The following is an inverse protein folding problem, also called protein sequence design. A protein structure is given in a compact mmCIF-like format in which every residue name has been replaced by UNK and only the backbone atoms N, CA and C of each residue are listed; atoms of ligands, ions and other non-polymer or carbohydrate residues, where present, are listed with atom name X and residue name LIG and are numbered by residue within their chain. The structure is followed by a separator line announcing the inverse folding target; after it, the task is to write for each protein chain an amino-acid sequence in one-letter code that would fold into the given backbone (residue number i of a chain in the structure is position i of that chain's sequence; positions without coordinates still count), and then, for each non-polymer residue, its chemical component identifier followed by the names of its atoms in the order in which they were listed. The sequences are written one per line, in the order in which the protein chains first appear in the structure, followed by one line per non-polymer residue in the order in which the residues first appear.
data_IF_080159722169
#
_entry.id   IF_080159722169
#
_cell.length_a   1.000
_cell.length_b   1.000
_cell.length_c   1.000
_cell.angle_alpha   90.00
_cell.angle_beta   90.00
_cell.angle_gamma   90.00
#
_symmetry.space_group_name_H-M   'P 1'
#
loop_
_entity.id
_entity.type
_entity.pdbx_description
1 polymer ?
#
# COMPACT_ATOMS: atom_id res chain seq x y z
N UNK A 1 15.79 -5.33 -20.54
CA UNK A 1 14.31 -6.48 -20.78
C UNK A 1 13.03 -6.09 -20.52
N UNK A 2 11.85 -6.36 -21.10
CA UNK A 2 10.69 -6.38 -20.62
C UNK A 2 10.52 -6.91 -19.08
N UNK A 3 9.97 -6.91 -18.16
CA UNK A 3 9.33 -7.27 -16.72
C UNK A 3 9.24 -8.75 -16.81
N UNK A 4 8.13 -8.92 -17.37
CA UNK A 4 7.78 -10.44 -18.04
C UNK A 4 9.20 -11.55 -18.25
N UNK A 5 10.37 -10.86 -19.27
CA UNK A 5 11.27 -12.05 -19.80
C UNK A 5 11.94 -11.94 -18.14
N UNK A 6 12.45 -10.96 -17.62
CA UNK A 6 13.15 -10.62 -16.07
C UNK A 6 12.46 -11.71 -14.95
N UNK A 7 11.05 -11.91 -15.07
CA UNK A 7 10.40 -12.86 -14.26
C UNK A 7 10.46 -14.27 -14.89
N UNK A 8 10.54 -14.54 -15.85
CA UNK A 8 10.63 -15.77 -16.43
C UNK A 8 12.18 -16.11 -16.06
N UNK A 9 13.21 -15.60 -16.62
CA UNK A 9 14.30 -15.76 -16.41
C UNK A 9 14.71 -16.35 -14.83
N UNK A 10 14.34 -15.82 -13.77
CA UNK A 10 14.37 -15.84 -12.83
C UNK A 10 13.35 -16.93 -11.80
N UNK A 11 12.25 -17.34 -12.60
CA UNK A 11 11.43 -18.42 -12.46
C UNK A 11 12.44 -19.37 -12.82
N UNK A 12 12.84 -19.77 -14.27
CA UNK A 12 13.52 -21.22 -14.04
C UNK A 12 15.25 -20.62 -13.61
N UNK A 13 15.43 -20.25 -13.14
CA UNK A 13 16.67 -20.04 -12.00
C UNK A 13 16.68 -20.05 -10.77
N UNK A 14 15.49 -20.28 -10.37
CA UNK A 14 15.17 -20.33 -9.10
C UNK A 14 15.53 -21.32 -8.23
N UNK A 15 16.39 -21.76 -7.16
CA UNK A 15 16.59 -23.26 -6.65
C UNK A 15 15.53 -23.79 -6.12
N UNK A 16 15.80 -25.34 -6.42
CA UNK A 16 14.31 -25.77 -5.65
C UNK A 16 14.79 -26.10 -3.97
N UNK A 17 13.73 -25.55 -3.44
CA UNK A 17 13.58 -25.64 -1.70
C UNK A 17 12.48 -26.57 -1.42
N UNK A 18 12.65 -27.13 -0.34
CA UNK A 18 11.72 -28.37 0.40
C UNK A 18 10.06 -27.41 0.76
N UNK A 19 9.68 -26.28 1.18
CA UNK A 19 9.56 -25.68 1.44
C UNK A 19 8.32 -24.95 0.46
N UNK A 20 8.77 -24.69 -1.01
CA UNK A 20 7.86 -24.59 -2.52
C UNK A 20 7.56 -25.67 -3.39
N UNK A 21 6.24 -26.10 -3.38
CA UNK A 21 6.07 -26.70 -4.60
C UNK A 21 6.42 -26.04 -5.74
N UNK A 22 6.06 -25.40 -6.60
CA UNK A 22 6.44 -24.11 -7.65
C UNK A 22 6.84 -22.88 -7.32
N UNK A 23 7.56 -22.47 -8.40
CA UNK A 23 7.70 -21.03 -8.71
C UNK A 23 7.58 -20.81 -10.07
N UNK A 24 6.35 -19.60 -10.07
CA UNK A 24 6.13 -19.02 -11.70
C UNK A 24 5.85 -18.05 -11.61
N UNK A 25 6.50 -17.69 -13.13
CA UNK A 25 6.34 -15.95 -13.27
C UNK A 25 4.69 -16.06 -14.10
N UNK A 26 4.21 -14.30 -13.73
CA UNK A 26 2.77 -13.60 -14.49
C UNK A 26 3.27 -12.47 -14.51
N UNK A 27 2.48 -11.70 -15.36
CA UNK A 27 2.33 -10.39 -15.49
C UNK A 27 4.09 -9.44 -15.32
N UNK A 28 5.28 -10.24 -14.82
CA UNK A 28 6.35 -9.60 -14.10
C UNK A 28 6.78 -10.09 -13.37
N UNK A 29 5.73 -10.73 -12.37
CA UNK A 29 5.68 -11.45 -11.33
C UNK A 29 6.42 -12.75 -10.87
N UNK A 30 6.93 -13.24 -9.67
CA UNK A 30 7.13 -14.17 -9.57
C UNK A 30 6.42 -14.57 -8.59
N UNK A 31 5.21 -15.69 -8.52
CA UNK A 31 4.58 -16.91 -7.54
C UNK A 31 5.38 -17.84 -7.14
N UNK A 32 4.98 -17.80 -5.92
CA UNK A 32 5.34 -18.58 -5.06
C UNK A 32 4.34 -19.62 -4.25
N UNK A 33 4.45 -21.19 -4.89
CA UNK A 33 3.56 -21.74 -4.54
C UNK A 33 3.79 -22.29 -3.01
N UNK A 34 3.70 -22.53 -2.28
CA UNK A 34 3.84 -23.49 -0.36
C UNK A 34 3.89 -24.78 -0.85
N UNK A 35 5.05 -25.23 -0.20
CA UNK A 35 4.76 -27.18 -0.27
C UNK A 35 3.53 -27.36 1.04
N UNK A 36 2.34 -27.72 0.95
CA UNK A 36 1.65 -27.99 2.14
C UNK A 36 2.25 -28.82 2.91
N UNK A 37 2.93 -30.04 2.19
CA UNK A 37 3.41 -31.15 3.16
C UNK A 37 4.25 -30.70 3.90
N UNK A 38 5.55 -30.31 3.47
CA UNK A 38 6.36 -29.57 3.91
C UNK A 38 6.04 -28.57 5.28
N UNK A 39 4.40 -27.72 4.73
CA UNK A 39 4.34 -26.99 5.82
C UNK A 39 3.53 -27.54 6.99
N UNK A 40 3.10 -28.08 7.34
CA UNK A 40 2.15 -29.31 7.70
C UNK A 40 3.02 -30.20 8.94
N UNK A 41 4.04 -30.56 7.97
CA UNK A 41 5.15 -31.78 8.94
C UNK A 41 6.03 -30.57 9.72
N UNK A 42 6.31 -29.24 8.94
CA UNK A 42 7.37 -28.24 9.63
C UNK A 42 6.62 -27.81 10.94
N UNK A 43 5.09 -27.73 10.98
CA UNK A 43 4.50 -26.86 12.13
C UNK A 43 4.09 -28.15 13.23
N UNK A 44 3.72 -29.29 12.42
CA UNK A 44 3.15 -30.23 13.30
C UNK A 44 3.94 -31.22 13.97
N UNK A 45 5.46 -31.11 13.47
CA UNK A 45 6.37 -31.93 14.22
C UNK A 45 6.87 -30.75 15.72
N UNK A 46 7.10 -29.45 15.08
CA UNK A 46 7.12 -29.07 16.50
C UNK A 46 8.57 -27.81 16.16
N UNK A 47 9.00 -28.15 15.18
CA UNK A 47 10.14 -27.25 14.44
C UNK A 47 9.74 -25.88 14.47
N UNK A 48 8.29 -25.46 13.96
CA UNK A 48 8.07 -24.25 14.41
C UNK A 48 7.43 -24.17 15.63
N UNK A 49 7.57 -24.21 16.96
CA UNK A 49 6.69 -23.70 17.90
C UNK A 49 6.83 -22.17 18.07
N UNK A 50 5.50 -22.14 17.76
CA UNK A 50 5.10 -20.54 17.81
C UNK A 50 6.09 -19.84 18.74
N UNK A 51 5.40 -20.41 19.94
CA UNK A 51 6.11 -20.29 21.57
C UNK A 51 7.30 -20.35 21.10
N UNK A 52 8.67 -21.16 20.97
CA UNK A 52 9.37 -21.20 21.24
C UNK A 52 10.02 -20.47 20.08
N UNK A 53 9.64 -20.06 19.12
CA UNK A 53 10.26 -18.92 17.98
C UNK A 53 10.62 -17.70 18.57
N UNK A 54 9.62 -17.44 19.52
CA UNK A 54 9.99 -16.39 20.35
C UNK A 54 10.38 -15.74 21.47
N UNK A 55 10.64 -17.65 22.08
CA UNK A 55 12.03 -17.45 23.46
C UNK A 55 13.27 -17.78 22.67
N UNK A 56 13.45 -18.42 21.44
CA UNK A 56 14.63 -18.94 20.99
C UNK A 56 14.89 -18.05 19.62
N UNK A 57 14.47 -16.58 19.46
CA UNK A 57 14.83 -15.96 18.74
C UNK A 57 16.15 -15.23 19.74
N UNK A 58 17.45 -15.83 19.74
CA UNK A 58 18.57 -14.72 19.88
C UNK A 58 18.15 -13.63 19.72
N UNK A 59 18.02 -12.29 20.43
CA UNK A 59 17.68 -11.30 20.14
C UNK A 59 19.23 -10.65 19.15
N UNK A 60 18.81 -10.32 18.15
CA UNK A 60 20.11 -10.49 16.84
C UNK A 60 20.33 -8.67 17.12
N UNK A 61 19.24 -7.64 17.55
CA UNK A 61 19.87 -6.65 17.87
C UNK A 61 20.28 -5.66 16.55
N UNK A 62 19.52 -6.60 15.36
CA UNK A 62 19.46 -5.38 14.60
C UNK A 62 18.93 -4.29 14.02
N UNK A 63 19.28 -3.11 13.85
CA UNK A 63 18.62 -2.38 13.43
C UNK A 63 17.95 -2.70 11.93
N UNK A 64 16.50 -1.96 12.24
CA UNK A 64 15.80 -2.36 11.39
C UNK A 64 14.37 -1.02 10.95
N UNK A 65 14.70 -0.61 10.22
CA UNK A 65 13.65 0.29 9.76
C UNK A 65 12.41 -0.35 8.74
N UNK A 66 11.31 0.38 8.85
CA UNK A 66 10.07 -0.34 8.13
C UNK A 66 9.27 1.32 8.34
N UNK A 67 9.29 1.42 6.90
CA UNK A 67 8.34 2.68 6.32
C UNK A 67 6.81 1.89 6.02
N UNK A 68 5.73 1.94 6.58
CA UNK A 68 4.56 1.87 6.37
C UNK A 68 3.70 2.74 6.46
N UNK A 69 2.31 2.79 5.78
CA UNK A 69 1.24 3.50 5.32
C UNK A 69 1.59 4.27 4.29
N UNK A 70 2.08 5.34 4.30
CA UNK A 70 2.91 6.46 3.56
C UNK A 70 1.46 6.66 2.81
N UNK A 71 0.65 7.24 3.00
CA UNK A 71 -0.20 7.95 2.10
C UNK A 71 -0.37 9.07 1.77
N UNK A 72 -0.45 9.36 0.47
CA UNK A 72 -0.78 10.56 0.02
C UNK A 72 -2.02 11.18 0.68
N UNK A 73 -1.60 12.85 0.92
CA UNK A 73 -2.22 14.22 2.12
C UNK A 73 -3.68 14.31 1.34
N UNK A 74 -4.38 13.42 0.10
CA UNK A 74 -5.49 13.70 -1.07
C UNK A 74 -6.98 13.41 -0.69
N UNK A 75 -7.11 12.74 0.46
CA UNK A 75 -8.38 12.21 0.97
C UNK A 75 -8.01 11.07 2.05
N UNK A 76 -9.21 10.33 2.31
CA UNK A 76 -9.44 9.33 3.79
C UNK A 76 -9.02 8.09 2.97
N UNK A 77 -8.41 6.85 3.60
CA UNK A 77 -7.86 5.88 3.45
C UNK A 77 -9.14 5.06 3.08
N UNK A 78 -8.60 4.15 1.82
CA UNK A 78 -9.09 2.97 0.98
C UNK A 78 -8.81 1.97 1.64
N UNK A 79 -9.75 1.11 1.65
CA UNK A 79 -8.85 -0.86 2.07
C UNK A 79 -7.39 -0.78 1.47
N UNK A 80 -7.03 -0.72 0.08
CA UNK A 80 -5.60 -0.33 -0.31
C UNK A 80 -4.63 0.03 1.04
N UNK A 81 -4.44 1.49 1.12
CA UNK A 81 -4.19 1.86 2.60
C UNK A 81 -4.21 1.69 3.80
N UNK A 82 -5.63 0.93 4.21
CA UNK A 82 -5.63 0.16 5.23
C UNK A 82 -4.77 -1.09 5.44
N UNK A 83 -5.03 -1.91 4.56
CA UNK A 83 -4.18 -3.16 4.63
C UNK A 83 -2.34 -2.48 4.74
N UNK A 84 -1.91 -1.70 4.09
CA UNK A 84 -0.23 -1.36 4.29
C UNK A 84 -0.37 -0.72 5.30
N UNK A 85 -0.91 -0.23 6.60
CA UNK A 85 -1.07 -0.07 7.34
C UNK A 85 -0.81 -0.76 8.35
N UNK A 86 -1.97 -2.06 8.32
CA UNK A 86 -2.12 -3.43 8.85
C UNK A 86 -1.52 -4.26 8.87
N UNK A 87 -0.52 -4.44 7.53
CA UNK A 87 0.65 -4.94 7.44
C UNK A 87 2.18 -4.45 8.01
N UNK A 88 1.87 -3.71 7.87
CA UNK A 88 3.52 -2.42 8.26
C UNK A 88 3.64 -2.59 10.03
N UNK A 89 2.19 -2.40 10.72
CA UNK A 89 2.14 -2.18 12.36
C UNK A 89 2.69 -4.03 12.16
N UNK A 90 1.80 -5.00 11.49
CA UNK A 90 2.35 -6.17 11.97
C UNK A 90 4.15 -6.63 11.75
N UNK A 91 4.84 -6.22 10.69
CA UNK A 91 5.59 -6.28 10.69
C UNK A 91 7.17 -5.51 11.49
N UNK A 92 6.49 -4.89 11.91
CA UNK A 92 6.59 -3.67 12.93
C UNK A 92 6.41 -4.73 14.19
N UNK A 93 6.04 -4.93 14.73
CA UNK A 93 6.11 -6.02 15.80
C UNK A 93 6.41 -7.26 15.70
N UNK A 94 6.55 -7.96 14.85
CA UNK A 94 6.94 -9.02 14.39
C UNK A 94 8.83 -8.67 14.82
N UNK A 95 9.09 -7.62 13.97
CA UNK A 95 10.37 -7.88 14.20
C UNK A 95 10.93 -7.20 15.79
N UNK A 96 9.95 -6.59 15.97
CA UNK A 96 10.29 -6.39 17.58
C UNK A 96 10.41 -7.50 18.28
N UNK A 97 9.57 -8.31 18.30
CA UNK A 97 9.23 -9.55 19.29
C UNK A 97 10.56 -10.29 18.55
N UNK A 98 11.10 -10.41 17.19
CA UNK A 98 12.50 -11.22 17.03
C UNK A 98 13.47 -10.76 17.79
N UNK A 99 13.29 -9.29 18.75
CA UNK A 99 14.39 -9.05 19.15
C UNK A 99 15.05 -8.10 18.26
N UNK A 100 14.55 -7.24 17.52
CA UNK A 100 15.24 -6.30 16.37
C UNK A 100 14.93 -4.65 16.97
N UNK A 101 15.68 -4.01 16.88
CA UNK A 101 15.70 -2.31 17.04
C UNK A 101 14.78 -1.87 15.71
N UNK A 102 13.38 -1.43 15.90
CA UNK A 102 13.23 -1.59 15.19
C UNK A 102 12.24 0.05 14.70
N UNK A 103 12.41 0.65 14.14
CA UNK A 103 11.80 2.08 13.73
C UNK A 103 10.84 1.88 12.94
N UNK A 104 9.88 2.63 12.99
CA UNK A 104 8.48 2.75 12.47
C UNK A 104 8.81 4.09 11.76
N UNK A 105 8.31 4.16 10.40
CA UNK A 105 8.04 5.68 9.74
C UNK A 105 7.04 5.44 9.06
N UNK A 106 6.83 6.99 8.66
CA UNK A 106 5.78 7.51 7.92
C UNK A 106 6.32 8.19 6.76
N UNK A 107 6.63 8.07 5.33
CA UNK A 107 6.66 8.70 4.44
C UNK A 107 5.42 10.17 4.15
N UNK A 108 5.89 11.29 4.34
CA UNK A 108 4.96 12.13 4.28
C UNK A 108 5.49 12.55 3.14
N UNK A 109 4.63 12.40 1.87
CA UNK A 109 4.48 12.98 0.53
C UNK A 109 3.14 14.14 0.67
N UNK A 110 3.58 15.21 1.20
CA UNK A 110 2.81 16.41 0.81
C UNK A 110 3.19 17.31 -0.68
N UNK A 111 4.39 17.06 -1.34
CA UNK A 111 4.69 17.22 -2.47
C UNK A 111 3.91 16.62 -3.86
N UNK A 112 4.69 16.87 -4.98
CA UNK A 112 3.74 15.98 -6.52
C UNK A 112 2.60 16.26 -7.05
N UNK A 113 2.25 15.68 -7.73
CA UNK A 113 1.02 15.90 -8.72
C UNK A 113 -0.17 16.28 -7.83
N UNK A 114 -0.34 14.70 -7.34
CA UNK A 114 -1.78 14.98 -6.13
C UNK A 114 -1.96 15.79 -5.50
N UNK A 115 -1.01 16.38 -4.44
CA UNK A 115 -1.34 17.36 -3.97
C UNK A 115 -0.97 18.66 -4.72
N UNK A 116 -0.46 19.16 -5.72
CA UNK A 116 -0.55 20.15 -6.73
C UNK A 116 -2.12 20.16 -7.15
N UNK A 117 -2.59 19.45 -7.55
CA UNK A 117 -3.80 19.37 -8.56
C UNK A 117 -5.14 19.31 -7.11
N UNK A 118 -4.55 18.88 -5.58
CA UNK A 118 -5.88 19.48 -4.24
C UNK A 118 -5.54 20.89 -4.09
N UNK A 119 -4.18 21.19 -4.13
CA UNK A 119 -3.72 22.90 -3.92
C UNK A 119 -4.32 23.93 -4.68
N UNK A 120 -4.63 23.45 -6.16
CA UNK A 120 -4.77 24.48 -7.21
C UNK A 120 -6.72 23.69 -7.18
N UNK A 121 -7.40 23.16 -6.27
CA UNK A 121 -8.86 22.80 -6.84
C UNK A 121 -9.24 23.86 -5.32
N UNK A 122 -8.62 23.64 -4.16
CA UNK A 122 -8.81 24.19 -2.95
C UNK A 122 -8.50 26.26 -3.29
N UNK A 123 -7.74 26.34 -3.91
CA UNK A 123 -7.36 28.28 -4.15
C UNK A 123 -8.10 28.45 -5.46
N UNK A 124 -9.02 27.66 -6.35
CA UNK A 124 -9.41 28.19 -7.57
C UNK A 124 -11.05 27.37 -7.59
N UNK A 125 -11.94 26.81 -7.16
CA UNK A 125 -13.25 26.23 -7.33
C UNK A 125 -13.96 26.67 -5.57
N UNK A 126 -15.09 27.04 -6.13
CA UNK A 126 -15.75 27.05 -5.09
C UNK A 126 -16.45 26.20 -5.06
N UNK A 127 -17.31 25.60 -3.24
CA UNK A 127 -18.06 24.60 -2.99
C UNK A 127 -19.15 23.82 -3.99
N UNK A 128 -19.58 25.61 -4.47
CA UNK A 128 -21.01 25.22 -5.99
C UNK A 128 -20.60 24.97 -6.94
N UNK A 129 -18.83 24.50 -7.02
CA UNK A 129 -18.58 24.14 -8.78
C UNK A 129 -18.09 23.15 -8.63
N UNK A 130 -17.79 22.81 -7.23
CA UNK A 130 -17.60 20.94 -6.79
C UNK A 130 -18.79 20.14 -6.74
N UNK A 131 -19.93 21.28 -6.11
CA UNK A 131 -21.00 20.10 -6.23
C UNK A 131 -21.83 19.91 -7.67
N UNK A 132 -21.55 20.86 -8.26
CA UNK A 132 -21.75 20.98 -9.94
C UNK A 132 -20.88 20.09 -10.36
N UNK A 133 -19.87 20.05 -10.50
CA UNK A 133 -18.96 19.18 -10.81
C UNK A 133 -19.19 17.86 -10.56
N UNK A 134 -19.50 17.26 -9.28
CA UNK A 134 -19.99 16.30 -8.48
C UNK A 134 -21.72 15.96 -8.53
N UNK A 135 -22.39 16.37 -9.19
CA UNK A 135 -23.80 16.19 -9.09
C UNK A 135 -23.92 14.80 -9.67
N UNK A 136 -23.92 14.20 -10.68
CA UNK A 136 -24.04 12.64 -10.80
C UNK A 136 -23.21 12.06 -10.23
N UNK A 137 -22.46 12.41 -9.20
CA UNK A 137 -22.08 11.11 -8.14
C UNK A 137 -22.79 10.87 -6.73
N UNK A 138 -23.24 10.12 -6.43
CA UNK A 138 -23.92 10.01 -4.76
C UNK A 138 -22.97 10.65 -3.88
N UNK A 139 -23.77 11.66 -2.67
CA UNK A 139 -22.87 12.36 -1.83
C UNK A 139 -22.57 11.27 -0.90
N UNK A 140 -21.55 11.69 -0.01
CA UNK A 140 -20.96 10.91 0.77
C UNK A 140 -22.11 10.66 1.83
N UNK A 141 -21.97 9.76 2.30
CA UNK A 141 -22.76 9.47 3.70
C UNK A 141 -22.92 10.27 4.37
N UNK A 142 -23.91 10.67 5.27
CA UNK A 142 -24.05 11.43 6.33
C UNK A 142 -23.01 11.17 7.77
N UNK A 143 -22.50 10.33 8.02
CA UNK A 143 -21.83 9.78 9.05
C UNK A 143 -19.85 10.44 8.59
N UNK A 144 -19.84 10.56 6.96
CA UNK A 144 -18.53 10.76 6.39
C UNK A 144 -18.91 12.64 6.07
N UNK A 145 -19.78 13.18 5.63
CA UNK A 145 -19.90 14.66 5.32
C UNK A 145 -19.21 15.82 6.87
N UNK A 146 -19.23 15.42 7.57
CA UNK A 146 -18.39 17.12 8.78
C UNK A 146 -17.17 15.98 9.02
N UNK A 147 -16.21 15.06 8.50
CA UNK A 147 -15.22 14.60 8.17
C UNK A 147 -14.00 15.66 7.67
N UNK A 148 -13.30 16.47 7.97
CA UNK A 148 -12.81 17.59 7.05
C UNK A 148 -11.48 16.76 5.75
N UNK A 149 -11.46 15.35 5.85
CA UNK A 149 -10.39 14.82 4.84
C UNK A 149 -11.70 14.17 3.60
N UNK A 150 -12.86 13.80 4.00
CA UNK A 150 -14.31 13.76 3.47
C UNK A 150 -14.72 15.01 2.48
N UNK A 151 -14.46 16.11 3.02
CA UNK A 151 -15.04 17.27 2.49
C UNK A 151 -13.73 17.70 1.53
N UNK A 152 -12.34 17.79 1.79
CA UNK A 152 -11.30 17.92 1.03
C UNK A 152 -10.90 17.38 0.01
N UNK A 153 -11.53 16.06 -0.41
CA UNK A 153 -11.35 14.98 -1.12
C UNK A 153 -12.58 15.48 -2.38
N UNK A 154 -13.56 15.87 -2.22
CA UNK A 154 -14.26 16.52 -3.21
C UNK A 154 -13.88 17.62 -4.07
N UNK A 155 -12.96 18.17 -3.44
CA UNK A 155 -12.26 19.25 -4.20
C UNK A 155 -11.28 18.56 -5.10
N UNK A 156 -10.49 17.69 -4.89
CA UNK A 156 -9.41 16.99 -5.76
C UNK A 156 -9.79 15.91 -6.89
N UNK A 157 -11.60 15.16 -6.42
CA UNK A 157 -12.57 14.22 -7.66
C UNK A 157 -12.99 15.51 -8.21
N UNK A 158 -13.15 16.76 -8.18
CA UNK A 158 -13.91 17.98 -9.17
C UNK A 158 -12.30 18.48 -9.99
N UNK A 159 -11.60 18.61 -9.47
CA UNK A 159 -10.12 18.92 -10.02
C UNK A 159 -9.95 18.33 -11.22
N UNK A 160 -10.40 16.61 -10.39
CA UNK A 160 -9.73 15.39 -11.87
C UNK A 160 -11.07 15.30 -12.59
N UNK A 161 -12.43 15.36 -12.63
CA UNK A 161 -13.25 15.88 -13.98
C UNK A 161 -13.28 16.97 -14.56
N UNK A 162 -12.51 17.91 -14.33
CA UNK A 162 -12.33 18.68 -14.80
C UNK A 162 -10.83 18.45 -16.29
N UNK A 163 -10.00 17.44 -15.42
CA UNK A 163 -8.87 17.25 -15.54
C UNK A 163 -8.83 16.20 -17.17
N UNK A 164 -9.98 15.42 -16.74
CA UNK A 164 -10.36 14.39 -17.80
C UNK A 164 -10.93 15.21 -18.82
N UNK A 165 -11.45 16.18 -18.98
CA UNK A 165 -12.54 16.53 -19.74
C UNK A 165 -11.45 17.89 -20.54
N UNK A 166 -10.52 17.99 -20.11
CA UNK A 166 -9.80 19.57 -20.48
C UNK A 166 -9.14 18.90 -21.45
N UNK A 167 -8.89 19.51 -22.75
CA UNK A 167 -7.52 19.57 -23.88
C UNK A 167 -6.36 19.41 -23.00
N UNK A 168 -5.41 19.01 -23.56
CA UNK A 168 -3.86 18.99 -22.85
C UNK A 168 -3.61 19.78 -22.78
N UNK A 169 -3.79 21.17 -23.04
CA UNK A 169 -3.24 22.55 -22.60
C UNK A 169 -3.48 22.87 -21.44
N UNK A 170 -4.95 22.81 -21.13
CA UNK A 170 -5.48 22.82 -19.72
C UNK A 170 -4.85 21.92 -18.74
N UNK A 171 -4.88 20.65 -19.30
CA UNK A 171 -4.37 19.55 -17.97
C UNK A 171 -2.75 20.11 -17.55
N UNK A 172 -2.06 20.78 -17.94
CA UNK A 172 -0.71 20.95 -17.96
C UNK A 172 -1.30 22.33 -16.77
N UNK A 173 -1.86 23.06 -16.84
CA UNK A 173 -2.58 23.95 -15.92
C UNK A 173 -3.04 23.49 -14.44
N UNK A 174 -3.67 22.41 -14.35
CA UNK A 174 -4.39 21.52 -13.24
C UNK A 174 -3.51 20.68 -12.57
#
# INVERSE_FOLDING_TARGET
MAPQAIADELATLFPDIDALLDVTSMNGYLNFTANPEWLADTVLSGQIHVGNALENTGKTGEQVLIEHTSANPNGPFHVGRARNAILGDTLVRLNRLHGNDVRAEYYVDDMGKQVGVLAWALDNLSEDDVNELLSEREPPSERWRTKADHQRVRWYQAAQVLRKDAEEERKAQI
#
